data_IF_091100413841
#
_entry.id   IF_091100413841
#
_cell.length_a   1.000
_cell.length_b   1.000
_cell.length_c   1.000
_cell.angle_alpha   90.00
_cell.angle_beta   90.00
_cell.angle_gamma   90.00
#
_symmetry.space_group_name_H-M   'P 1'
#
loop_
_entity.id
_entity.type
_entity.pdbx_description
1 polymer ?
#
# COMPACT_ATOMS: atom_id res chain seq x y z
N UNK A 1 -9.38 -38.43 -36.70
CA UNK A 1 -10.55 -38.52 -35.30
C UNK A 1 -11.75 -37.94 -35.97
N UNK A 2 -11.85 -36.98 -37.41
CA UNK A 2 -13.00 -36.90 -38.10
C UNK A 2 -14.01 -37.87 -38.38
N UNK A 3 -13.51 -38.85 -39.12
CA UNK A 3 -14.50 -39.77 -40.31
C UNK A 3 -14.79 -40.64 -39.38
N UNK A 4 -14.21 -41.03 -37.64
CA UNK A 4 -14.84 -41.89 -36.76
C UNK A 4 -16.03 -41.33 -36.21
N UNK A 5 -16.11 -39.67 -36.14
CA UNK A 5 -17.13 -39.22 -35.41
C UNK A 5 -18.33 -38.64 -36.17
N UNK A 6 -18.14 -38.80 -37.84
CA UNK A 6 -18.93 -38.17 -38.51
C UNK A 6 -19.69 -39.93 -38.97
N UNK A 7 -18.91 -40.67 -39.23
CA UNK A 7 -19.55 -42.47 -39.32
C UNK A 7 -20.55 -42.53 -37.84
N UNK A 8 -20.22 -41.89 -36.72
CA UNK A 8 -20.83 -42.23 -35.20
C UNK A 8 -21.83 -41.51 -34.94
N UNK A 9 -21.95 -39.97 -35.66
CA UNK A 9 -23.02 -39.54 -36.04
C UNK A 9 -24.38 -39.59 -36.65
N UNK A 10 -23.85 -40.02 -38.04
CA UNK A 10 -24.88 -41.02 -38.74
C UNK A 10 -25.91 -42.29 -39.03
N UNK A 11 -24.65 -43.01 -37.63
CA UNK A 11 -25.82 -44.41 -37.32
C UNK A 11 -26.58 -44.11 -36.49
N UNK A 12 -25.97 -42.96 -35.49
CA UNK A 12 -27.30 -43.06 -34.12
C UNK A 12 -28.37 -41.28 -34.54
N UNK A 13 -28.09 -40.63 -34.66
CA UNK A 13 -28.81 -39.56 -34.95
C UNK A 13 -29.74 -39.45 -36.44
N UNK A 14 -31.23 -39.99 -36.41
CA UNK A 14 -32.12 -39.76 -37.26
C UNK A 14 -31.95 -38.73 -38.14
N UNK A 15 -31.66 -38.54 -39.52
CA UNK A 15 -32.00 -37.07 -40.60
C UNK A 15 -33.40 -36.38 -39.81
N UNK A 16 -34.31 -37.09 -39.72
CA UNK A 16 -35.58 -36.21 -39.02
C UNK A 16 -35.36 -35.60 -37.58
N UNK A 17 -34.45 -35.78 -37.04
CA UNK A 17 -34.50 -35.11 -35.54
C UNK A 17 -33.25 -34.13 -35.94
N UNK A 18 -32.28 -34.39 -36.76
CA UNK A 18 -31.59 -33.17 -37.05
C UNK A 18 -31.52 -31.25 -36.93
N UNK A 19 -32.95 -31.39 -37.77
CA UNK A 19 -33.69 -30.16 -37.98
C UNK A 19 -33.51 -29.64 -36.48
N UNK A 20 -33.89 -30.05 -35.20
CA UNK A 20 -34.04 -29.65 -34.31
C UNK A 20 -33.07 -29.31 -33.03
N UNK A 21 -31.50 -30.54 -33.32
CA UNK A 21 -30.56 -30.57 -32.53
C UNK A 21 -29.71 -29.02 -33.36
N UNK A 22 -29.32 -28.96 -34.48
CA UNK A 22 -28.54 -28.01 -35.17
C UNK A 22 -28.38 -26.31 -35.06
N UNK A 23 -29.70 -25.67 -34.37
CA UNK A 23 -30.04 -24.76 -34.06
C UNK A 23 -29.69 -24.86 -32.49
N UNK A 24 -29.82 -25.43 -31.62
CA UNK A 24 -29.58 -25.94 -30.25
C UNK A 24 -28.16 -25.79 -30.03
N UNK A 25 -27.46 -26.36 -31.17
CA UNK A 25 -25.88 -26.35 -30.93
C UNK A 25 -25.34 -25.12 -31.61
N UNK A 26 -26.34 -24.62 -32.59
CA UNK A 26 -25.41 -22.96 -32.49
C UNK A 26 -26.01 -22.01 -31.44
N UNK A 27 -27.23 -21.81 -30.65
CA UNK A 27 -27.56 -21.68 -29.85
C UNK A 27 -26.61 -21.01 -28.92
N UNK A 28 -25.48 -22.85 -28.48
CA UNK A 28 -25.11 -23.00 -27.21
C UNK A 28 -23.43 -22.27 -27.76
N UNK A 29 -22.87 -22.26 -29.03
CA UNK A 29 -21.95 -21.98 -29.24
C UNK A 29 -21.98 -20.37 -29.15
N UNK A 30 -23.23 -19.73 -29.53
CA UNK A 30 -23.09 -18.46 -29.37
C UNK A 30 -23.24 -17.70 -28.21
N UNK A 31 -23.94 -18.07 -27.23
CA UNK A 31 -24.07 -18.13 -25.92
C UNK A 31 -22.81 -18.40 -25.16
N UNK A 32 -21.98 -19.03 -25.30
CA UNK A 32 -20.69 -19.63 -24.83
C UNK A 32 -19.48 -18.86 -25.36
N UNK A 33 -19.68 -18.54 -26.86
CA UNK A 33 -18.91 -17.52 -27.33
C UNK A 33 -18.86 -16.37 -26.93
N UNK A 34 -19.96 -15.64 -26.77
CA UNK A 34 -20.34 -14.58 -26.16
C UNK A 34 -19.87 -14.19 -24.98
N UNK A 35 -20.17 -15.56 -24.00
CA UNK A 35 -19.75 -15.53 -22.86
C UNK A 35 -18.19 -14.91 -22.27
N UNK A 36 -17.48 -16.05 -23.30
CA UNK A 36 -16.02 -15.44 -23.56
C UNK A 36 -15.47 -14.66 -23.68
N UNK A 37 -16.27 -13.64 -25.05
CA UNK A 37 -15.86 -12.19 -25.20
C UNK A 37 -15.90 -11.58 -24.25
N UNK A 38 -17.06 -11.55 -23.80
CA UNK A 38 -17.78 -10.68 -22.19
C UNK A 38 -16.39 -10.73 -21.66
N UNK A 39 -15.52 -11.67 -20.77
CA UNK A 39 -15.09 -11.92 -19.81
C UNK A 39 -13.49 -11.50 -20.67
N UNK A 40 -13.25 -12.27 -21.44
CA UNK A 40 -12.05 -11.31 -22.18
C UNK A 40 -12.51 -9.51 -22.03
N UNK A 41 -13.37 -9.13 -22.63
CA UNK A 41 -13.16 -7.72 -22.64
C UNK A 41 -13.38 -7.43 -21.29
N UNK A 42 -14.02 -7.50 -20.46
CA UNK A 42 -13.83 -7.55 -18.63
C UNK A 42 -12.29 -7.38 -18.24
N UNK A 43 -11.44 -8.94 -18.23
CA UNK A 43 -10.38 -8.44 -17.95
C UNK A 43 -9.03 -7.87 -18.57
N UNK A 44 -9.74 -7.19 -20.09
CA UNK A 44 -8.57 -6.42 -20.32
C UNK A 44 -9.18 -5.03 -20.23
N UNK A 45 -10.45 -4.38 -19.92
CA UNK A 45 -10.68 -3.48 -19.20
C UNK A 45 -10.17 -3.41 -17.84
N UNK A 46 -10.33 -4.48 -16.86
CA UNK A 46 -9.73 -4.48 -15.78
C UNK A 46 -8.06 -4.39 -15.49
N UNK A 47 -7.51 -4.57 -16.61
CA UNK A 47 -5.70 -4.94 -16.39
C UNK A 47 -5.60 -3.10 -16.83
N UNK A 48 -6.41 -2.53 -17.67
CA UNK A 48 -6.50 -1.56 -18.12
C UNK A 48 -6.12 -0.64 -16.94
N UNK A 49 -7.56 -0.41 -16.33
CA UNK A 49 -7.90 -0.15 -14.45
C UNK A 49 -6.73 -0.13 -13.75
N UNK A 50 -6.42 -1.14 -13.79
CA UNK A 50 -5.36 -1.40 -13.07
C UNK A 50 -3.88 -0.80 -12.97
N UNK A 51 -3.55 -0.82 -14.36
CA UNK A 51 -2.24 -0.47 -14.82
C UNK A 51 -2.36 1.04 -14.63
N UNK A 52 -3.17 1.61 -14.90
CA UNK A 52 -3.40 3.22 -14.41
C UNK A 52 -3.29 3.21 -13.20
N UNK A 53 -4.43 3.17 -12.50
CA UNK A 53 -4.21 3.41 -10.86
C UNK A 53 -2.51 2.74 -10.08
N UNK A 54 -1.97 1.71 -11.00
CA UNK A 54 -0.56 1.78 -10.80
C UNK A 54 0.23 2.79 -11.04
N UNK A 55 0.25 3.49 -11.68
CA UNK A 55 0.86 4.46 -12.51
C UNK A 55 0.71 5.73 -11.55
N UNK A 56 -1.26 5.94 -11.25
CA UNK A 56 -2.01 7.15 -10.33
C UNK A 56 -0.48 6.81 -9.34
N UNK A 57 -0.43 5.55 -8.12
CA UNK A 57 -0.32 5.10 -7.19
C UNK A 57 1.80 5.90 -7.13
N UNK A 58 2.26 5.24 -8.22
CA UNK A 58 3.62 5.79 -8.14
C UNK A 58 3.42 7.18 -8.19
N UNK A 59 3.14 7.91 -9.18
CA UNK A 59 3.26 9.42 -9.23
C UNK A 59 3.01 9.96 -7.68
N UNK A 60 1.61 9.59 -7.11
CA UNK A 60 1.28 10.22 -6.00
C UNK A 60 2.43 9.79 -4.88
N UNK A 61 3.06 8.65 -4.83
CA UNK A 61 4.21 7.99 -4.18
C UNK A 61 5.15 9.55 -4.70
N UNK A 62 5.71 9.61 -5.92
CA UNK A 62 6.80 10.59 -6.03
C UNK A 62 6.67 11.93 -5.73
N UNK A 63 5.26 11.95 -5.48
CA UNK A 63 5.05 13.63 -4.97
C UNK A 63 5.29 13.68 -3.78
N UNK A 64 4.56 12.92 -2.93
CA UNK A 64 4.46 12.76 -1.41
C UNK A 64 6.04 12.84 -0.83
N UNK A 65 6.83 12.24 -1.57
CA UNK A 65 7.86 12.40 -1.19
C UNK A 65 9.48 13.29 -1.51
N UNK A 66 8.43 14.03 -2.49
CA UNK A 66 9.22 15.27 -2.99
C UNK A 66 8.70 16.36 -2.23
N UNK A 67 7.47 16.74 -2.18
CA UNK A 67 6.99 17.40 -0.85
C UNK A 67 7.67 17.49 0.47
N UNK A 68 7.47 16.06 0.87
CA UNK A 68 8.49 15.95 2.18
C UNK A 68 10.06 16.10 2.32
N UNK A 69 10.52 16.32 1.41
CA UNK A 69 11.87 16.66 1.39
C UNK A 69 12.17 17.83 0.83
N UNK A 70 11.17 18.66 0.42
CA UNK A 70 10.99 20.21 0.39
C UNK A 70 10.43 20.75 1.89
N UNK A 71 9.68 20.20 2.33
CA UNK A 71 9.34 20.48 3.77
C UNK A 71 10.47 20.40 4.64
N UNK A 72 11.09 19.07 4.72
CA UNK A 72 12.63 18.47 5.79
C UNK A 72 13.20 19.93 5.49
N UNK A 73 13.78 20.05 4.17
CA UNK A 73 14.94 21.43 3.95
C UNK A 73 14.57 22.27 4.02
N UNK A 74 12.95 22.65 4.98
CA UNK A 74 12.88 24.10 5.62
C UNK A 74 12.76 23.83 7.02
N UNK A 75 13.28 22.92 7.25
CA UNK A 75 13.94 22.71 8.64
C UNK A 75 15.15 23.32 9.41
N UNK A 76 14.75 23.56 10.51
CA UNK A 76 16.23 24.15 11.39
C UNK A 76 17.24 23.16 11.52
N UNK A 77 16.69 21.52 10.86
CA UNK A 77 17.54 20.74 11.91
C UNK A 77 18.63 20.81 11.04
N UNK A 78 19.89 20.47 11.78
CA UNK A 78 21.59 20.51 11.22
C UNK A 78 21.60 18.79 10.54
N UNK A 79 22.57 19.18 9.62
CA UNK A 79 23.17 17.71 9.55
C UNK A 79 24.21 17.28 10.76
N UNK A 80 24.45 18.08 11.83
CA UNK A 80 25.25 17.46 12.78
C UNK A 80 24.13 16.72 13.82
N UNK A 81 22.77 17.46 14.06
CA UNK A 81 21.87 17.16 14.80
C UNK A 81 21.19 15.79 14.86
N UNK A 82 20.98 15.96 12.84
CA UNK A 82 20.23 14.95 12.60
C UNK A 82 21.37 13.69 12.98
N UNK A 83 22.27 13.27 12.20
CA UNK A 83 23.80 12.22 12.72
C UNK A 83 23.83 12.06 14.41
N UNK A 84 23.87 13.09 14.82
CA UNK A 84 23.45 12.90 16.21
C UNK A 84 22.40 11.71 17.13
N UNK A 85 21.29 12.53 16.44
CA UNK A 85 20.26 11.70 16.97
C UNK A 85 19.75 10.47 16.24
N UNK A 86 20.09 10.29 14.77
CA UNK A 86 20.63 8.74 14.48
C UNK A 86 21.23 7.89 14.50
N UNK A 87 22.35 8.18 15.46
CA UNK A 87 23.54 7.59 16.32
C UNK A 87 23.10 6.77 17.59
N UNK A 88 21.85 7.27 18.33
CA UNK A 88 21.43 7.24 19.45
C UNK A 88 20.97 5.77 19.82
N UNK A 89 20.58 4.79 20.52
CA UNK A 89 19.91 3.67 20.95
C UNK A 89 18.58 4.41 21.16
N UNK A 90 17.68 3.59 21.27
CA UNK A 90 16.25 4.10 21.49
C UNK A 90 16.03 4.20 23.23
N UNK A 91 16.74 3.92 24.02
CA UNK A 91 16.98 4.22 25.47
C UNK A 91 17.52 5.46 25.74
N UNK A 92 18.24 5.91 24.91
CA UNK A 92 19.14 7.08 24.83
C UNK A 92 18.14 8.10 24.57
N UNK A 93 17.52 7.68 23.46
CA UNK A 93 16.35 8.68 22.70
C UNK A 93 15.55 9.10 23.22
N UNK A 94 15.06 7.72 23.83
CA UNK A 94 13.76 8.06 25.11
C UNK A 94 14.31 8.83 26.14
N UNK A 95 15.39 8.51 26.97
CA UNK A 95 15.98 9.63 27.73
C UNK A 95 15.87 11.29 27.25
N UNK A 96 16.57 11.24 26.40
CA UNK A 96 16.68 12.57 25.84
C UNK A 96 15.31 13.23 25.93
N UNK A 97 13.92 12.54 24.71
CA UNK A 97 12.79 13.08 24.62
C UNK A 97 11.91 13.37 25.92
N UNK A 98 12.11 12.42 26.83
CA UNK A 98 11.47 12.48 28.22
C UNK A 98 12.24 13.93 29.35
N UNK A 99 13.76 14.12 28.98
CA UNK A 99 13.81 15.00 29.68
C UNK A 99 13.94 16.47 28.43
N UNK A 100 13.38 16.53 27.77
CA UNK A 100 13.45 17.70 26.44
C UNK A 100 14.55 18.44 26.10
N UNK A 101 15.49 17.74 25.78
CA UNK A 101 17.05 17.95 25.59
C UNK A 101 16.78 17.79 23.89
N UNK A 102 15.84 17.19 23.49
CA UNK A 102 15.50 16.59 22.01
C UNK A 102 13.71 17.02 22.32
N UNK A 103 13.59 17.91 20.66
CA UNK A 103 12.34 17.57 20.70
C UNK A 103 11.84 16.47 19.65
N UNK A 104 10.36 16.16 19.84
CA UNK A 104 9.78 14.96 18.96
C UNK A 104 9.80 15.49 17.39
N UNK A 105 9.62 16.73 17.17
CA UNK A 105 9.44 16.81 15.80
C UNK A 105 10.91 16.44 14.88
N UNK A 106 11.99 17.46 15.87
CA UNK A 106 13.10 17.23 15.27
C UNK A 106 13.59 15.50 15.32
N UNK A 107 13.58 15.15 16.23
CA UNK A 107 13.57 13.35 15.94
C UNK A 107 12.74 12.95 14.96
N UNK A 108 11.33 12.89 14.71
CA UNK A 108 10.99 12.97 13.60
C UNK A 108 11.65 13.16 12.20
N UNK A 109 11.94 14.78 12.07
CA UNK A 109 12.66 14.75 10.93
C UNK A 109 13.65 14.44 10.65
N UNK A 110 14.76 13.42 11.34
CA UNK A 110 16.07 12.76 11.38
C UNK A 110 15.69 11.59 11.01
N UNK A 111 14.92 10.82 11.21
CA UNK A 111 14.31 9.70 10.71
C UNK A 111 13.73 9.86 8.86
N UNK A 112 12.72 11.00 8.97
CA UNK A 112 11.51 11.32 7.62
C UNK A 112 13.26 11.72 6.52
N UNK A 113 14.26 12.27 7.03
CA UNK A 113 15.55 12.58 5.99
C UNK A 113 16.09 10.91 5.99
N UNK A 114 16.41 10.11 6.86
CA UNK A 114 16.41 8.91 6.93
C UNK A 114 16.10 8.11 6.01
N UNK A 115 15.01 8.02 6.03
CA UNK A 115 14.10 7.21 5.32
C UNK A 115 13.91 7.77 3.40
N UNK A 116 14.53 9.22 3.08
CA UNK A 116 14.25 9.29 2.10
C UNK A 116 15.74 9.29 1.49
N UNK A 117 16.53 8.71 2.34
CA UNK A 117 18.14 8.28 1.79
C UNK A 117 18.18 6.96 1.49
N UNK A 118 16.95 5.96 2.65
CA UNK A 118 17.01 4.91 1.93
C UNK A 118 15.76 4.22 1.20
N UNK A 119 14.86 5.50 0.81
CA UNK A 119 14.24 5.27 -0.42
C UNK A 119 15.04 5.28 -1.76
N UNK A 120 15.68 6.02 -1.60
CA UNK A 120 16.55 5.96 -3.01
C UNK A 120 17.21 4.90 -3.18
N UNK A 121 17.76 4.62 -2.04
CA UNK A 121 18.73 2.82 -2.13
C UNK A 121 18.09 1.98 -2.58
N UNK A 122 17.26 1.74 -2.08
CA UNK A 122 16.35 0.73 -1.72
C UNK A 122 14.88 0.45 -2.04
N UNK A 123 14.26 1.87 -2.54
CA UNK A 123 12.68 1.56 -2.63
C UNK A 123 11.85 0.55 -1.24
N UNK A 124 12.16 1.18 -0.15
CA UNK A 124 11.57 1.08 1.12
C UNK A 124 9.73 1.45 1.46
N UNK A 125 10.14 2.87 0.65
CA UNK A 125 8.83 3.53 1.32
C UNK A 125 7.53 3.18 0.50
N UNK A 126 6.56 3.06 0.48
CA UNK A 126 5.14 2.96 -0.20
C UNK A 126 3.96 4.11 0.27
N UNK A 127 4.22 4.73 1.02
CA UNK A 127 3.41 6.13 1.61
C UNK A 127 4.13 6.68 2.81
N UNK A 128 3.90 8.38 2.71
CA UNK A 128 4.21 8.91 3.69
C UNK A 128 2.93 9.09 5.24
N UNK A 129 2.98 8.96 6.36
CA UNK A 129 1.84 9.00 7.42
C UNK A 129 1.69 10.47 7.61
N UNK A 130 0.18 11.19 6.75
CA UNK A 130 0.04 12.21 6.77
C UNK A 130 0.31 12.91 8.26
N UNK A 131 -0.51 12.89 9.53
CA UNK A 131 -0.68 13.01 10.47
C UNK A 131 0.75 12.59 11.61
N UNK A 132 2.05 12.61 11.01
CA UNK A 132 2.94 12.05 11.88
C UNK A 132 3.33 13.40 12.61
N UNK A 133 3.51 14.49 11.69
CA UNK A 133 4.46 15.78 12.13
C UNK A 133 3.23 16.28 13.08
N UNK A 134 2.07 16.53 12.85
CA UNK A 134 1.00 16.97 14.17
C UNK A 134 1.07 16.27 15.31
N UNK A 135 1.35 14.65 15.09
CA UNK A 135 1.54 14.00 16.65
C UNK A 135 2.73 14.33 16.93
N UNK A 136 3.97 14.31 16.56
CA UNK A 136 4.74 14.87 17.36
C UNK A 136 4.85 16.56 17.91
N UNK A 137 4.40 17.55 16.91
CA UNK A 137 4.02 18.18 17.71
C UNK A 137 3.22 18.31 18.98
N UNK A 138 2.40 17.67 18.77
CA UNK A 138 1.49 17.00 20.26
C UNK A 138 2.71 16.89 21.54
N UNK A 139 3.44 15.91 21.20
CA UNK A 139 4.10 15.32 21.58
C UNK A 139 5.31 16.57 22.21
N UNK A 140 5.73 17.28 21.82
CA UNK A 140 6.32 18.51 22.16
C UNK A 140 5.51 19.32 22.87
N UNK A 141 4.23 19.87 22.80
CA UNK A 141 3.56 20.48 23.62
C UNK A 141 2.60 20.07 24.44
N UNK A 142 2.87 18.72 25.44
CA UNK A 142 2.65 18.41 26.32
C UNK A 142 3.33 18.74 27.11
N UNK A 143 2.80 18.74 28.32
CA UNK A 143 3.70 19.41 29.88
C UNK A 143 4.28 18.62 30.44
N UNK A 144 3.97 17.36 30.57
CA UNK A 144 4.78 15.88 31.10
C UNK A 144 4.63 15.03 29.95
N UNK A 145 5.81 14.38 30.35
CA UNK A 145 5.72 13.01 29.28
C UNK A 145 5.44 11.88 30.12
N UNK A 146 4.75 11.41 29.98
CA UNK A 146 3.82 10.18 31.08
C UNK A 146 3.84 8.95 30.06
N UNK A 147 4.31 9.28 28.51
CA UNK A 147 4.04 7.77 27.90
C UNK A 147 5.28 7.34 27.45
N UNK A 148 5.35 5.67 26.97
CA UNK A 148 6.44 5.02 27.29
C UNK A 148 7.45 5.33 25.79
N UNK A 149 6.70 5.61 24.63
CA UNK A 149 7.30 5.73 23.60
C UNK A 149 6.89 7.33 22.76
N UNK A 150 6.96 7.95 23.87
CA UNK A 150 6.68 9.48 23.91
C UNK A 150 7.26 10.39 22.71
N UNK A 151 7.29 10.68 21.49
CA UNK A 151 8.00 10.94 20.06
C UNK A 151 8.57 10.22 19.78
N UNK A 152 8.50 9.03 20.04
CA UNK A 152 9.44 7.94 18.87
C UNK A 152 9.26 7.81 17.85
N UNK A 153 9.73 7.87 16.64
CA UNK A 153 9.12 7.55 15.27
C UNK A 153 9.04 5.77 14.94
N UNK A 154 7.71 5.42 14.45
CA UNK A 154 7.97 4.11 13.84
C UNK A 154 7.30 3.97 12.54
N UNK A 155 8.17 3.54 11.65
CA UNK A 155 7.70 2.79 10.32
C UNK A 155 6.77 1.48 10.51
N UNK A 156 5.63 1.87 9.56
CA UNK A 156 4.60 0.57 9.55
C UNK A 156 4.99 0.01 8.54
N UNK A 157 5.09 -1.72 8.45
CA UNK A 157 5.01 -2.38 7.32
C UNK A 157 3.37 -2.43 7.19
N UNK A 158 3.68 -2.07 5.21
CA UNK A 158 2.21 -2.12 4.79
C UNK A 158 1.06 -2.61 4.84
N UNK A 159 1.07 -3.94 5.35
CA UNK A 159 -0.03 -4.74 5.99
C UNK A 159 -0.94 -4.03 7.42
N UNK A 160 -0.35 -3.27 7.91
CA UNK A 160 -0.86 -2.72 8.86
C UNK A 160 -1.44 -1.33 8.87
N UNK A 161 -2.97 -1.75 8.99
CA UNK A 161 -4.00 -0.22 8.67
C UNK A 161 -3.87 0.68 9.57
N UNK A 162 -3.64 1.87 8.56
CA UNK A 162 -3.68 3.01 9.01
C UNK A 162 -4.82 4.28 8.51
N UNK A 163 -5.18 4.65 8.90
CA UNK A 163 -6.89 5.50 8.48
C UNK A 163 -5.93 6.38 7.38
N UNK A 164 -7.34 6.37 6.24
CA UNK A 164 -6.44 7.56 5.37
C UNK A 164 -5.46 6.79 4.08
N UNK A 165 -5.18 6.06 3.98
CA UNK A 165 -4.18 5.24 3.45
C UNK A 165 -4.58 3.99 3.62
N UNK A 166 -4.13 3.43 1.77
CA UNK A 166 -4.46 2.02 0.93
C UNK A 166 -3.81 1.62 1.85
N UNK A 167 -4.06 0.07 1.56
CA UNK A 167 -3.36 -1.27 1.90
C UNK A 167 -3.02 -1.78 0.53
N UNK A 168 -2.09 -2.13 0.25
CA UNK A 168 -2.31 -3.11 -1.76
C UNK A 168 -1.61 -4.57 -1.32
N UNK A 169 -0.64 -4.51 -0.64
CA UNK A 169 0.11 -6.20 -0.29
C UNK A 169 0.94 -6.26 -1.31
N UNK A 170 1.31 -5.34 -2.18
CA UNK A 170 1.84 -5.28 -3.72
C UNK A 170 1.11 -6.17 -4.56
N UNK A 171 -0.36 -5.90 -4.80
CA UNK A 171 -1.44 -6.13 -5.45
C UNK A 171 -2.24 -5.19 -5.80
N UNK A 172 -2.04 -4.77 -7.28
CA UNK A 172 -2.36 -3.92 -8.16
C UNK A 172 -3.84 -3.81 -8.42
N UNK A 173 -4.48 -4.87 -7.90
CA UNK A 173 -5.86 -4.60 -8.27
C UNK A 173 -6.45 -3.75 -6.66
N UNK A 174 -5.71 -4.04 -5.51
CA UNK A 174 -6.00 -3.90 -4.63
C UNK A 174 -5.73 -1.72 -4.50
N UNK A 175 -5.30 -1.44 -5.33
CA UNK A 175 -5.30 0.34 -5.59
C UNK A 175 -6.55 0.64 -6.02
N UNK A 176 -7.56 0.01 -6.43
CA UNK A 176 -8.89 -0.12 -6.84
C UNK A 176 -9.71 0.12 -5.68
N UNK A 177 -9.63 -0.33 -4.48
CA UNK A 177 -10.25 -0.22 -3.05
C UNK A 177 -10.21 1.41 -2.15
N UNK A 178 -11.32 1.62 -1.82
CA UNK A 178 -11.06 3.28 -1.10
C UNK A 178 -9.94 2.45 0.04
N UNK A 179 -9.32 3.75 0.19
CA UNK A 179 -7.99 3.86 1.76
C UNK A 179 -9.13 3.15 2.92
N UNK A 180 -8.09 2.77 4.18
CA UNK A 180 -8.60 2.49 5.10
C UNK A 180 -9.31 3.88 6.28
N UNK A 181 -10.46 3.27 6.35
CA UNK A 181 -11.74 4.27 7.55
C UNK A 181 -11.34 4.59 8.74
N UNK A 182 -10.52 3.85 9.17
CA UNK A 182 -9.43 3.56 10.07
C UNK A 182 -8.29 2.88 10.36
N UNK A 183 -7.60 3.13 12.34
CA UNK A 183 -6.56 2.64 12.21
C UNK A 183 -6.61 1.35 13.31
N UNK A 184 -5.78 0.88 12.38
CA UNK A 184 -5.50 -1.10 13.21
C UNK A 184 -4.91 -0.92 14.94
N UNK A 185 -5.99 -1.48 15.67
CA UNK A 185 -5.59 -1.72 17.06
C UNK A 185 -4.41 -1.66 17.77
N UNK A 186 -3.41 -1.53 16.14
CA UNK A 186 -1.46 -1.76 17.06
C UNK A 186 -1.46 -0.53 16.88
N UNK A 187 -1.75 0.40 15.72
CA UNK A 187 -1.51 1.79 15.40
C UNK A 187 -2.09 2.55 16.78
N UNK A 188 -3.54 2.19 16.89
CA UNK A 188 -4.19 2.93 17.83
C UNK A 188 -3.37 2.52 19.38
N UNK A 189 -2.79 1.82 19.90
CA UNK A 189 -1.65 1.65 20.81
C UNK A 189 -0.95 2.19 20.80
N UNK A 190 -0.07 1.76 19.28
CA UNK A 190 1.20 2.83 19.46
C UNK A 190 1.05 4.39 19.78
N UNK A 191 -0.24 4.94 18.63
CA UNK A 191 -0.21 6.33 19.21
C UNK A 191 -0.38 6.77 20.74
N UNK A 192 -1.40 5.72 21.09
CA UNK A 192 -1.37 5.56 22.90
C UNK A 192 -0.34 5.52 23.29
N UNK A 193 0.43 5.25 23.30
CA UNK A 193 2.10 4.91 24.08
C UNK A 193 2.35 6.04 23.40
N UNK A 194 2.23 7.11 22.93
CA UNK A 194 2.84 8.05 22.21
C UNK A 194 3.60 8.12 21.17
N UNK A 195 4.00 7.06 20.85
CA UNK A 195 4.55 6.58 19.06
C UNK A 195 4.00 7.66 18.21
N UNK A 196 4.87 7.35 17.00
CA UNK A 196 4.95 8.77 16.14
C UNK A 196 4.92 7.56 14.26
N UNK A 197 4.11 7.25 14.27
CA UNK A 197 3.69 6.34 13.05
C UNK A 197 4.07 7.57 12.00
N UNK A 198 5.15 7.11 10.80
CA UNK A 198 5.56 7.72 9.99
C UNK A 198 5.50 7.92 8.78
N UNK A 199 5.80 6.91 8.23
CA UNK A 199 5.93 5.98 6.65
C UNK A 199 5.14 4.46 6.83
N UNK A 200 5.15 3.86 5.36
CA UNK A 200 4.44 2.37 5.40
C UNK A 200 5.50 1.81 4.69
N UNK A 201 6.05 0.52 5.14
CA UNK A 201 7.13 0.14 3.81
C UNK A 201 6.77 -1.12 3.22
N UNK A 202 7.52 -1.41 2.03
CA UNK A 202 7.66 -2.09 1.20
C UNK A 202 7.36 -3.65 1.47
N UNK A 203 6.53 -4.73 0.58
CA UNK A 203 6.06 -5.67 0.95
C UNK A 203 6.22 -6.69 -0.28
N UNK A 204 6.83 -7.93 -0.08
CA UNK A 204 6.41 -9.06 -0.90
C UNK A 204 5.15 -8.99 -1.89
N UNK A 205 4.84 -9.36 -2.85
CA UNK A 205 3.67 -9.23 -3.70
C UNK A 205 2.42 -10.52 -2.98
N UNK A 206 1.51 -9.95 -2.35
CA UNK A 206 0.88 -11.05 -1.54
C UNK A 206 1.28 -11.32 -0.48
N UNK A 207 2.47 -11.25 0.22
CA UNK A 207 3.03 -11.59 1.11
C UNK A 207 4.08 -12.92 1.42
N UNK A 208 3.91 -13.42 0.20
CA UNK A 208 4.33 -14.70 0.11
C UNK A 208 6.37 -14.34 -0.61
N UNK A 209 7.01 -15.23 -0.28
CA UNK A 209 8.37 -14.94 -0.37
C UNK A 209 8.72 -16.89 -0.97
#
# INVERSE_FOLDING_TARGET
MGDTFYKYYDLYIPEEVQPYIEPGFYAILFVSGSAILISLFNRVRMHLKVKTAMNDARCRRAEQLKCLRQRLQKSSLTLEMRNKILSLDIVHLQKFLKDRSLKAIDVLHAYQFKALEAQEKINCVVAIIPDAEELALKCDSQPYVTKPLHGIPVSLKETIFHKGLRMTWGLGSSLLYPPATDDSNLVKCLKDLGAVPFVTTNVPQAMLT
#
